data_IF_199009247615
#
_entry.id   IF_199009247615
#
_cell.length_a   1.000
_cell.length_b   1.000
_cell.length_c   1.000
_cell.angle_alpha   90.00
_cell.angle_beta   90.00
_cell.angle_gamma   90.00
#
_symmetry.space_group_name_H-M   'P 1'
#
loop_
_entity.id
_entity.type
_entity.pdbx_description
1 polymer ?
#
# COMPACT_ATOMS: atom_id res chain seq x y z
N UNK A 1 -27.56 -86.02 -13.68
CA UNK A 1 -27.64 -86.57 -12.46
C UNK A 1 -26.80 -85.99 -11.69
N UNK A 2 -27.09 -84.99 -10.71
CA UNK A 2 -26.60 -84.45 -9.58
C UNK A 2 -25.79 -85.57 -8.43
N UNK A 3 -24.78 -84.66 -8.41
CA UNK A 3 -23.91 -84.70 -7.57
C UNK A 3 -24.06 -83.47 -6.40
N UNK A 4 -24.43 -84.13 -5.00
CA UNK A 4 -24.84 -83.37 -4.07
C UNK A 4 -23.41 -82.82 -3.79
N UNK A 5 -23.24 -81.69 -3.63
CA UNK A 5 -21.69 -80.83 -2.97
C UNK A 5 -21.92 -81.04 -1.32
N UNK A 6 -21.08 -82.44 -0.75
CA UNK A 6 -21.39 -82.24 0.56
C UNK A 6 -20.15 -80.57 1.28
N UNK A 7 -20.32 -79.81 1.64
CA UNK A 7 -20.21 -78.67 2.74
C UNK A 7 -19.30 -79.31 3.14
N UNK A 8 -17.95 -78.34 4.12
CA UNK A 8 -17.54 -78.73 4.95
C UNK A 8 -17.87 -78.32 6.10
N UNK A 9 -18.46 -79.03 7.29
CA UNK A 9 -18.75 -78.56 8.16
C UNK A 9 -17.48 -79.01 9.84
N UNK A 10 -17.20 -78.02 10.50
CA UNK A 10 -16.44 -77.98 11.48
C UNK A 10 -17.32 -78.89 12.65
N UNK A 11 -16.57 -80.41 12.60
CA UNK A 11 -17.08 -81.27 13.48
C UNK A 11 -16.49 -81.38 14.76
N UNK A 12 -17.18 -80.85 15.44
CA UNK A 12 -17.25 -81.06 17.22
C UNK A 12 -17.29 -82.21 17.17
N UNK A 13 -16.53 -83.57 17.03
CA UNK A 13 -16.73 -84.72 17.75
C UNK A 13 -17.04 -84.83 18.91
N UNK A 14 -17.71 -85.18 19.89
CA UNK A 14 -18.07 -85.90 21.46
C UNK A 14 -18.26 -87.15 20.87
N UNK A 15 -16.62 -88.36 21.37
CA UNK A 15 -16.88 -89.33 21.26
C UNK A 15 -16.82 -90.01 23.13
N UNK A 16 -18.22 -90.56 23.10
CA UNK A 16 -18.43 -91.41 24.53
C UNK A 16 -18.32 -93.04 24.28
N UNK A 17 -17.33 -94.05 24.86
CA UNK A 17 -17.30 -95.01 24.45
C UNK A 17 -18.18 -95.60 25.49
N UNK A 18 -19.10 -96.54 25.04
CA UNK A 18 -19.96 -97.48 25.75
C UNK A 18 -19.26 -98.92 25.24
N UNK A 19 -19.52 -99.71 26.31
CA UNK A 19 -19.18 -101.23 26.47
C UNK A 19 -19.75 -102.16 25.71
N UNK A 20 -20.62 -101.79 25.00
CA UNK A 20 -21.00 -102.56 23.69
C UNK A 20 -20.78 -101.96 22.36
N UNK A 21 -19.81 -101.90 21.60
CA UNK A 21 -19.25 -101.61 20.33
C UNK A 21 -19.15 -100.21 20.45
N UNK A 22 -18.22 -99.58 19.81
CA UNK A 22 -18.01 -97.92 19.43
C UNK A 22 -19.25 -97.66 18.51
N UNK A 23 -20.08 -96.62 18.87
CA UNK A 23 -21.06 -96.07 18.30
C UNK A 23 -20.28 -94.24 18.44
N UNK A 24 -20.32 -93.88 17.56
CA UNK A 24 -20.86 -92.12 17.42
C UNK A 24 -21.61 -91.61 17.24
N UNK A 25 -21.94 -90.56 18.59
CA UNK A 25 -23.25 -89.77 18.19
C UNK A 25 -22.32 -88.22 17.29
N UNK A 26 -23.01 -88.10 15.90
CA UNK A 26 -22.85 -87.21 15.14
C UNK A 26 -24.00 -85.73 15.56
N UNK A 27 -24.22 -84.84 16.21
CA UNK A 27 -25.37 -84.08 16.21
C UNK A 27 -25.02 -82.84 14.91
N UNK A 28 -25.19 -83.03 14.31
CA UNK A 28 -25.46 -81.67 13.43
C UNK A 28 -26.44 -80.42 14.00
N UNK A 29 -26.10 -79.31 14.21
CA UNK A 29 -26.62 -78.23 14.23
C UNK A 29 -27.42 -77.29 13.43
N UNK A 30 -28.07 -76.82 12.91
CA UNK A 30 -28.77 -76.08 11.83
C UNK A 30 -28.07 -74.55 11.71
N UNK A 31 -26.99 -74.50 10.26
CA UNK A 31 -26.31 -73.52 10.46
C UNK A 31 -26.90 -71.61 9.65
N UNK A 32 -28.57 -72.52 9.55
CA UNK A 32 -29.71 -71.61 9.55
C UNK A 32 -29.74 -70.70 10.13
N UNK A 33 -29.11 -70.52 11.05
CA UNK A 33 -29.38 -69.02 12.27
C UNK A 33 -28.01 -68.74 11.76
N UNK A 34 -26.98 -68.87 11.61
CA UNK A 34 -25.47 -68.58 11.72
C UNK A 34 -25.41 -67.32 9.81
N UNK A 35 -26.22 -68.27 8.98
CA UNK A 35 -26.38 -67.45 7.90
C UNK A 35 -27.30 -66.42 7.47
N UNK A 36 -28.32 -66.51 8.54
CA UNK A 36 -29.59 -65.47 8.48
C UNK A 36 -28.70 -64.00 9.46
N UNK A 37 -28.15 -64.49 10.34
CA UNK A 37 -27.23 -63.88 11.05
C UNK A 37 -26.19 -62.66 9.61
N UNK A 38 -24.98 -63.73 9.25
CA UNK A 38 -24.45 -62.81 8.38
C UNK A 38 -25.28 -62.13 7.55
N UNK A 39 -26.35 -62.63 6.80
CA UNK A 39 -26.74 -62.10 6.02
C UNK A 39 -27.55 -60.95 6.69
N UNK A 40 -28.58 -60.62 7.32
CA UNK A 40 -28.40 -59.50 8.41
C UNK A 40 -27.26 -58.37 8.60
N UNK A 41 -26.27 -59.30 9.27
CA UNK A 41 -25.00 -58.00 9.18
C UNK A 41 -24.53 -57.16 7.71
N UNK A 42 -24.60 -58.47 6.93
CA UNK A 42 -24.29 -57.82 5.79
C UNK A 42 -24.90 -56.91 5.01
N UNK A 43 -26.34 -57.07 4.95
CA UNK A 43 -27.35 -55.91 4.95
C UNK A 43 -27.19 -54.42 5.59
N UNK A 44 -26.73 -54.68 6.79
CA UNK A 44 -26.54 -53.32 7.70
C UNK A 44 -25.09 -52.91 7.36
N UNK A 45 -24.08 -53.80 6.98
CA UNK A 45 -23.25 -52.57 6.33
C UNK A 45 -22.88 -52.28 4.90
N UNK A 46 -24.12 -52.61 4.45
CA UNK A 46 -24.20 -52.90 2.97
C UNK A 46 -25.03 -51.36 3.04
N UNK A 47 -25.61 -50.83 3.10
CA UNK A 47 -26.45 -49.70 3.68
C UNK A 47 -26.03 -48.29 4.58
N UNK A 48 -25.47 -48.72 5.75
CA UNK A 48 -24.78 -48.02 6.54
C UNK A 48 -23.00 -47.14 6.31
N UNK A 49 -23.08 -48.33 5.61
CA UNK A 49 -21.59 -47.60 4.93
C UNK A 49 -21.58 -46.65 3.71
N UNK A 50 -22.18 -46.55 2.68
CA UNK A 50 -22.55 -45.51 1.84
C UNK A 50 -23.18 -44.62 2.53
N UNK A 51 -24.29 -44.62 2.91
CA UNK A 51 -25.19 -43.77 3.92
C UNK A 51 -23.91 -42.94 4.30
N UNK A 52 -23.10 -43.48 5.63
CA UNK A 52 -22.37 -42.65 6.39
C UNK A 52 -20.90 -42.16 5.45
N UNK A 53 -20.95 -42.39 4.31
CA UNK A 53 -19.78 -41.91 3.33
C UNK A 53 -20.88 -40.98 2.87
N UNK A 54 -21.97 -40.95 2.19
CA UNK A 54 -22.73 -39.53 1.91
C UNK A 54 -22.97 -38.79 2.50
N UNK A 55 -23.42 -38.87 3.63
CA UNK A 55 -23.32 -38.08 4.94
C UNK A 55 -22.28 -36.89 5.00
N UNK A 56 -20.97 -37.73 5.34
CA UNK A 56 -19.69 -37.30 5.68
C UNK A 56 -19.35 -36.29 5.03
N UNK A 57 -19.47 -37.10 3.25
CA UNK A 57 -18.96 -35.91 1.90
C UNK A 57 -19.54 -34.77 1.84
N UNK A 58 -21.08 -34.94 1.96
CA UNK A 58 -22.02 -33.78 1.56
C UNK A 58 -21.63 -32.75 3.09
N UNK A 59 -21.70 -33.14 3.80
CA UNK A 59 -21.64 -32.20 5.49
C UNK A 59 -20.19 -31.91 5.64
N UNK A 60 -19.19 -32.34 4.74
CA UNK A 60 -17.51 -31.91 4.62
C UNK A 60 -17.69 -31.11 3.43
N UNK A 61 -18.06 -31.06 2.59
CA UNK A 61 -18.40 -29.75 1.43
C UNK A 61 -18.93 -28.88 1.37
N UNK A 62 -19.78 -28.87 2.71
CA UNK A 62 -21.01 -27.95 2.84
C UNK A 62 -20.31 -27.47 3.81
N UNK A 63 -20.00 -27.87 5.00
CA UNK A 63 -18.87 -27.49 5.78
C UNK A 63 -17.56 -26.26 5.55
N UNK A 64 -16.72 -26.95 4.51
CA UNK A 64 -15.60 -26.27 3.75
C UNK A 64 -16.43 -25.37 3.05
N UNK A 65 -17.07 -24.89 2.27
CA UNK A 65 -17.61 -24.26 1.43
C UNK A 65 -18.08 -22.81 2.04
N UNK A 66 -18.79 -22.68 3.38
CA UNK A 66 -19.30 -21.95 4.39
C UNK A 66 -18.04 -21.58 5.19
N UNK A 67 -17.16 -21.91 5.73
CA UNK A 67 -15.99 -21.88 6.29
C UNK A 67 -15.17 -20.91 5.48
N UNK A 68 -15.36 -21.21 3.96
CA UNK A 68 -14.25 -20.34 2.93
C UNK A 68 -14.69 -19.53 2.40
N UNK A 69 -16.22 -19.29 2.44
CA UNK A 69 -16.99 -18.17 1.91
C UNK A 69 -16.31 -16.67 2.23
N UNK A 70 -16.31 -16.44 3.12
CA UNK A 70 -15.63 -15.26 3.70
C UNK A 70 -14.39 -15.03 2.83
N UNK A 71 -12.81 -16.06 2.95
CA UNK A 71 -12.03 -15.86 2.05
C UNK A 71 -11.93 -15.38 0.46
N UNK A 72 -12.74 -15.93 0.19
CA UNK A 72 -13.28 -15.98 -1.70
C UNK A 72 -14.00 -14.23 -1.68
N UNK A 73 -15.19 -13.50 -0.87
CA UNK A 73 -15.18 -12.46 -0.46
C UNK A 73 -13.85 -11.07 -0.73
N UNK A 74 -13.32 -11.64 0.89
CA UNK A 74 -12.06 -10.80 0.91
C UNK A 74 -11.01 -10.80 -0.98
N UNK A 75 -11.08 -11.79 -1.19
CA UNK A 75 -9.85 -11.92 -2.35
C UNK A 75 -10.90 -11.51 -3.73
N UNK A 76 -11.93 -11.40 -3.60
CA UNK A 76 -12.79 -10.48 -4.74
C UNK A 76 -12.84 -9.06 -4.67
N UNK A 77 -12.91 -8.73 -3.54
CA UNK A 77 -12.70 -7.46 -3.11
C UNK A 77 -11.61 -6.55 -3.50
N UNK A 78 -10.54 -7.04 -2.93
CA UNK A 78 -9.42 -7.22 -3.47
C UNK A 78 -8.88 -6.74 -4.64
N UNK A 79 -9.01 -8.19 -5.54
CA UNK A 79 -9.26 -8.03 -6.79
C UNK A 79 -9.91 -6.70 -7.64
N UNK A 80 -11.08 -6.56 -7.14
CA UNK A 80 -11.78 -4.91 -7.81
C UNK A 80 -11.40 -4.12 -7.32
N UNK A 81 -10.45 -3.98 -6.84
CA UNK A 81 -9.57 -3.00 -6.18
C UNK A 81 -8.87 -2.40 -7.14
N UNK A 82 -9.29 -1.10 -7.90
CA UNK A 82 -8.34 -1.13 -9.21
C UNK A 82 -7.96 0.68 -8.40
N UNK A 83 -6.54 1.32 -9.27
CA UNK A 83 -6.45 2.38 -9.17
C UNK A 83 -7.61 3.46 -9.49
N UNK A 84 -8.18 3.39 -10.01
CA UNK A 84 -9.54 4.15 -10.40
C UNK A 84 -10.53 4.41 -9.07
N UNK A 85 -10.67 3.29 -8.37
CA UNK A 85 -11.52 3.17 -7.31
C UNK A 85 -10.69 2.79 -6.11
N UNK A 86 -9.88 3.39 -5.44
CA UNK A 86 -9.59 2.76 -4.14
C UNK A 86 -10.36 3.41 -2.85
N UNK A 87 -11.86 3.79 -3.16
CA UNK A 87 -12.53 4.01 -1.77
C UNK A 87 -13.47 2.88 -1.78
N UNK A 88 -13.29 2.03 -2.13
CA UNK A 88 -13.74 0.51 -1.87
C UNK A 88 -13.18 -0.18 -0.52
N UNK A 89 -13.86 -0.88 0.36
CA UNK A 89 -13.02 -1.76 1.52
C UNK A 89 -13.87 -2.50 1.89
N UNK A 90 -13.04 -3.41 2.34
CA UNK A 90 -13.42 -5.28 2.48
C UNK A 90 -14.56 -5.13 3.86
N UNK A 91 -15.63 -5.52 3.55
CA UNK A 91 -16.73 -5.20 4.91
C UNK A 91 -17.01 -6.62 5.19
N UNK A 92 -16.12 -6.91 6.40
CA UNK A 92 -16.11 -8.44 7.35
C UNK A 92 -16.27 -7.99 8.74
N UNK A 93 -17.44 -8.20 9.11
CA UNK A 93 -17.77 -8.06 10.54
C UNK A 93 -17.53 -9.02 11.10
N UNK A 94 -16.21 -9.54 11.32
CA UNK A 94 -16.10 -10.90 12.33
C UNK A 94 -15.44 -10.50 13.07
N UNK A 95 -14.88 -11.12 14.48
CA UNK A 95 -14.06 -10.63 15.79
C UNK A 95 -13.00 -12.17 15.54
N UNK A 96 -12.38 -12.57 14.30
CA UNK A 96 -11.66 -13.48 14.47
C UNK A 96 -10.86 -12.85 13.45
N UNK A 97 -9.60 -14.20 13.40
CA UNK A 97 -8.23 -13.78 12.41
C UNK A 97 -8.64 -13.21 10.41
N UNK A 98 -9.69 -13.76 10.62
CA UNK A 98 -10.37 -13.12 9.10
C UNK A 98 -11.03 -11.89 9.36
N UNK A 99 -11.68 -11.44 10.00
CA UNK A 99 -11.61 -9.94 10.67
C UNK A 99 -10.29 -8.90 10.56
N UNK A 100 -9.60 -9.40 11.37
CA UNK A 100 -8.32 -9.24 11.46
C UNK A 100 -7.48 -8.61 10.42
N UNK A 101 -7.45 -9.76 9.51
CA UNK A 101 -7.12 -9.53 8.29
C UNK A 101 -7.14 -8.33 7.49
N UNK A 102 -8.79 -8.51 7.39
CA UNK A 102 -9.61 -7.43 6.52
C UNK A 102 -9.55 -5.99 7.17
N UNK A 103 -8.86 -6.01 8.25
CA UNK A 103 -8.98 -4.47 8.90
C UNK A 103 -7.28 -4.35 8.58
N UNK A 104 -6.60 -5.31 8.46
CA UNK A 104 -4.86 -4.69 7.98
C UNK A 104 -4.86 -4.55 6.35
N UNK A 105 -5.77 -5.48 5.71
CA UNK A 105 -5.72 -4.77 4.21
C UNK A 105 -6.42 -3.67 3.90
N UNK A 106 -7.66 -3.19 4.72
CA UNK A 106 -8.22 -1.81 4.68
C UNK A 106 -6.93 -0.90 5.03
N UNK A 107 -6.70 -0.94 5.73
CA UNK A 107 -5.41 -0.35 6.83
C UNK A 107 -4.11 0.05 5.27
N UNK A 108 -3.63 -0.68 4.55
CA UNK A 108 -2.99 -0.56 3.41
C UNK A 108 -3.66 0.10 2.18
N UNK A 109 -4.85 -0.08 2.46
CA UNK A 109 -5.60 0.14 0.96
C UNK A 109 -6.15 1.69 1.30
N UNK A 110 -5.88 2.12 2.22
CA UNK A 110 -6.31 3.84 3.11
C UNK A 110 -4.35 4.37 2.78
N UNK A 111 -3.70 3.43 3.13
CA UNK A 111 -2.94 4.37 3.42
C UNK A 111 -1.92 4.53 1.42
N UNK A 112 -2.44 3.83 0.89
CA UNK A 112 -2.09 3.38 -0.70
C UNK A 112 -2.91 4.66 -1.21
N UNK A 113 -4.66 4.86 -1.51
CA UNK A 113 -4.91 5.71 -1.26
C UNK A 113 -4.32 6.98 -0.91
N UNK A 114 -3.96 7.16 -0.24
CA UNK A 114 -3.68 9.15 0.63
C UNK A 114 -2.14 9.07 -0.16
N UNK A 115 -1.94 7.94 -0.32
CA UNK A 115 -0.14 8.17 -1.33
C UNK A 115 -0.96 8.61 -2.53
N UNK A 116 -1.75 7.63 -3.13
CA UNK A 116 -2.21 8.11 -4.86
C UNK A 116 -2.86 9.64 -4.84
N UNK A 117 -3.93 10.10 -4.04
CA UNK A 117 -4.49 11.39 -3.77
C UNK A 117 -3.58 12.41 -3.52
N UNK A 118 -2.16 12.00 -3.22
CA UNK A 118 -0.84 13.25 -2.57
C UNK A 118 -0.40 13.46 -3.89
N UNK A 119 0.01 12.23 -4.87
CA UNK A 119 0.66 12.23 -6.10
C UNK A 119 -0.45 13.14 -7.28
N UNK A 120 -1.36 12.51 -6.90
CA UNK A 120 -2.39 13.49 -7.91
C UNK A 120 -2.31 15.12 -7.45
N UNK A 121 -2.57 15.50 -6.83
CA UNK A 121 -2.69 16.70 -6.21
C UNK A 121 -1.21 17.70 -6.60
N UNK A 122 -0.06 16.81 -6.14
CA UNK A 122 1.06 17.08 -6.63
C UNK A 122 1.42 17.61 -8.00
N UNK A 123 0.51 16.89 -8.58
CA UNK A 123 1.03 16.73 -10.33
C UNK A 123 0.20 17.80 -10.98
N UNK A 124 -0.96 17.74 -10.30
CA UNK A 124 -2.07 19.01 -10.47
C UNK A 124 -1.32 20.54 -10.34
N UNK A 125 -1.05 20.57 -9.53
CA UNK A 125 -0.60 21.94 -8.91
C UNK A 125 0.99 21.55 -9.27
N UNK A 126 1.91 21.27 -9.59
CA UNK A 126 3.20 21.46 -10.14
C UNK A 126 2.84 21.64 -11.53
N UNK A 127 1.53 21.00 -12.38
CA UNK A 127 1.29 21.27 -13.66
C UNK A 127 0.37 22.81 -13.75
N UNK A 128 -0.50 23.35 -12.82
CA UNK A 128 -1.05 24.43 -12.75
C UNK A 128 0.62 25.60 -12.43
N UNK A 129 1.37 25.62 -11.56
CA UNK A 129 2.33 26.38 -11.11
C UNK A 129 3.23 26.66 -12.26
N UNK A 130 3.53 25.37 -13.18
CA UNK A 130 4.09 25.70 -14.69
C UNK A 130 4.00 26.15 -16.06
N UNK A 131 2.58 26.47 -15.86
CA UNK A 131 1.52 27.03 -16.70
C UNK A 131 1.73 28.61 -16.65
N UNK A 132 1.70 28.98 -15.91
CA UNK A 132 1.56 30.56 -15.97
C UNK A 132 2.77 31.33 -16.49
N UNK A 133 3.81 30.67 -15.58
CA UNK A 133 5.27 30.61 -16.15
C UNK A 133 5.50 30.69 -17.85
N UNK A 134 4.98 29.36 -18.04
CA UNK A 134 5.51 29.14 -19.80
C UNK A 134 4.37 30.04 -20.80
N UNK A 135 3.24 30.41 -19.80
CA UNK A 135 2.33 31.37 -21.13
C UNK A 135 2.60 32.52 -20.70
N UNK A 136 3.88 33.33 -20.12
CA UNK A 136 4.50 34.19 -19.81
C UNK A 136 5.55 34.63 -20.48
N UNK A 137 6.34 33.65 -20.97
CA UNK A 137 7.31 33.22 -21.84
C UNK A 137 7.08 33.44 -23.10
N UNK A 138 5.87 32.57 -23.32
CA UNK A 138 5.73 32.22 -24.97
C UNK A 138 4.51 33.60 -25.17
N UNK A 139 4.21 34.44 -24.37
CA UNK A 139 3.53 35.92 -24.60
C UNK A 139 4.44 36.83 -25.03
N UNK A 140 5.50 36.79 -24.22
CA UNK A 140 6.55 38.07 -24.68
C UNK A 140 8.04 37.24 -25.37
N UNK A 141 8.19 36.29 -25.64
CA UNK A 141 8.33 35.35 -27.15
C UNK A 141 7.90 36.15 -28.54
N UNK A 142 6.98 35.87 -28.40
CA UNK A 142 5.76 36.26 -29.83
C UNK A 142 5.55 37.68 -29.72
N UNK A 143 5.34 38.25 -28.69
CA UNK A 143 5.77 39.85 -29.02
C UNK A 143 6.49 40.78 -29.25
N UNK A 144 8.02 39.85 -28.63
CA UNK A 144 9.08 40.27 -28.99
C UNK A 144 9.44 40.14 -30.50
N UNK A 145 9.06 39.23 -31.23
CA UNK A 145 9.11 38.62 -32.80
C UNK A 145 8.15 39.20 -33.66
N UNK A 146 7.33 39.46 -32.91
CA UNK A 146 5.77 40.45 -34.05
C UNK A 146 6.12 42.32 -34.09
N UNK A 147 6.66 42.50 -33.58
CA UNK A 147 7.26 43.50 -33.64
C UNK A 147 8.56 44.57 -33.81
N UNK A 148 9.22 45.56 -34.52
CA UNK A 148 10.06 46.44 -34.81
C UNK A 148 10.23 46.96 -33.56
N UNK A 149 10.98 46.96 -32.48
CA UNK A 149 11.94 47.58 -31.24
C UNK A 149 12.96 48.08 -31.27
N UNK A 150 12.57 48.79 -30.60
CA UNK A 150 14.46 49.22 -30.15
C UNK A 150 15.11 48.60 -29.06
N UNK A 151 16.20 48.73 -29.16
CA UNK A 151 17.03 47.12 -28.60
C UNK A 151 16.85 47.24 -27.52
N UNK A 152 16.35 48.02 -26.36
CA UNK A 152 16.10 48.14 -25.05
C UNK A 152 15.17 47.71 -24.29
N UNK A 153 13.41 47.74 -25.59
CA UNK A 153 12.71 46.99 -25.59
C UNK A 153 12.79 45.31 -25.40
N UNK A 154 13.95 44.97 -26.28
CA UNK A 154 14.41 43.34 -26.29
C UNK A 154 15.15 42.83 -24.96
N UNK A 155 15.91 43.77 -24.72
CA UNK A 155 16.68 43.70 -23.40
C UNK A 155 15.61 42.95 -22.28
N UNK A 156 14.74 44.17 -22.16
CA UNK A 156 13.43 43.90 -21.15
C UNK A 156 12.54 42.88 -21.75
N UNK A 157 12.08 42.39 -22.54
CA UNK A 157 11.69 40.91 -22.77
C UNK A 157 12.20 39.74 -22.44
N UNK A 158 13.42 40.01 -22.68
CA UNK A 158 14.32 38.70 -22.37
C UNK A 158 15.44 38.45 -20.88
N UNK A 159 14.65 39.77 -20.48
CA UNK A 159 15.13 39.37 -18.42
C UNK A 159 13.83 39.00 -18.28
N UNK A 160 12.70 39.52 -18.46
CA UNK A 160 11.33 38.94 -18.35
C UNK A 160 11.40 37.07 -18.40
N UNK A 161 11.63 36.87 -19.80
CA UNK A 161 11.69 35.17 -19.92
C UNK A 161 12.38 35.07 -19.48
N UNK A 162 14.13 35.48 -19.16
CA UNK A 162 14.99 34.68 -17.76
C UNK A 162 14.63 34.76 -16.62
N UNK A 163 13.97 35.90 -15.85
CA UNK A 163 12.84 35.63 -14.72
C UNK A 163 12.68 34.64 -14.50
N UNK A 164 11.21 34.51 -15.39
CA UNK A 164 10.23 33.36 -15.35
C UNK A 164 10.73 31.96 -15.39
N UNK A 165 11.71 31.83 -16.73
CA UNK A 165 12.52 30.45 -16.65
C UNK A 165 13.09 29.70 -15.56
N UNK A 166 14.00 30.96 -14.64
CA UNK A 166 14.58 30.57 -13.71
C UNK A 166 13.44 30.23 -12.15
N UNK A 167 12.59 31.30 -12.26
CA UNK A 167 10.74 30.55 -11.46
C UNK A 167 10.90 29.25 -11.73
N UNK A 168 10.45 28.56 -13.12
CA UNK A 168 9.63 27.37 -13.19
C UNK A 168 11.81 26.31 -12.85
N UNK A 169 12.57 26.83 -12.74
CA UNK A 169 13.61 26.09 -12.17
C UNK A 169 13.71 25.71 -10.78
N UNK A 170 13.28 26.99 -10.01
CA UNK A 170 13.49 26.22 -8.74
C UNK A 170 11.61 26.01 -8.31
N UNK A 171 10.62 25.68 -9.12
CA UNK A 171 9.87 25.14 -9.25
C UNK A 171 10.29 23.73 -8.74
N UNK A 172 10.70 23.33 -10.10
CA UNK A 172 11.25 22.11 -10.68
C UNK A 172 12.26 21.44 -9.21
N UNK A 173 13.11 22.17 -8.77
CA UNK A 173 13.71 21.85 -7.51
C UNK A 173 13.27 21.51 -6.42
N UNK A 174 12.12 22.37 -6.06
CA UNK A 174 10.94 21.83 -4.74
C UNK A 174 10.43 20.54 -5.18
N UNK A 175 10.12 20.14 -6.24
CA UNK A 175 9.04 19.25 -6.91
C UNK A 175 10.17 17.88 -6.48
N UNK A 176 11.53 18.37 -7.20
CA UNK A 176 12.43 16.57 -6.76
C UNK A 176 13.09 16.77 -5.51
N UNK A 177 12.95 17.83 -4.76
CA UNK A 177 13.32 17.99 -3.64
C UNK A 177 11.96 16.98 -2.36
N UNK A 178 11.23 17.66 -2.72
CA UNK A 178 9.79 16.55 -2.17
C UNK A 178 9.49 15.05 -2.46
N UNK A 179 10.00 15.23 -3.58
CA UNK A 179 9.95 13.42 -4.23
C UNK A 179 10.63 12.85 -3.60
N UNK A 180 12.58 13.08 -3.06
CA UNK A 180 13.39 12.84 -2.81
C UNK A 180 12.60 12.48 -1.00
N UNK A 181 12.17 13.59 -0.44
CA UNK A 181 12.04 13.44 0.94
C UNK A 181 10.38 11.98 0.96
N UNK A 182 9.43 12.59 0.08
CA UNK A 182 8.43 11.43 -0.02
C UNK A 182 9.05 9.55 0.08
N UNK A 183 10.18 9.45 -0.74
CA UNK A 183 10.87 8.39 -1.19
C UNK A 183 11.32 7.68 0.45
N UNK A 184 11.54 8.34 1.43
CA UNK A 184 12.38 7.58 2.75
C UNK A 184 13.52 7.31 2.68
N UNK A 185 14.24 7.99 1.05
CA UNK A 185 15.41 7.86 1.34
C UNK A 185 16.47 8.76 1.58
N UNK A 186 15.58 9.97 2.09
CA UNK A 186 16.80 10.95 2.68
C UNK A 186 17.08 10.67 4.12
N UNK A 187 18.46 9.76 4.11
CA UNK A 187 18.83 10.23 5.15
C UNK A 187 19.54 11.33 5.71
N UNK A 188 18.88 11.84 6.81
CA UNK A 188 19.10 13.05 7.55
C UNK A 188 20.54 12.79 8.22
N UNK A 189 21.37 13.50 8.19
CA UNK A 189 23.06 13.66 8.61
C UNK A 189 23.04 14.70 9.73
N UNK A 190 21.74 14.54 10.63
CA UNK A 190 21.92 15.51 11.76
C UNK A 190 23.46 15.27 12.48
N UNK A 191 23.61 16.72 12.54
CA UNK A 191 24.81 17.09 13.24
C UNK A 191 24.37 18.61 14.06
N UNK A 192 25.55 18.47 15.06
CA UNK A 192 25.48 19.56 15.66
C UNK A 192 25.92 20.78 14.84
N UNK A 193 25.61 21.34 14.98
CA UNK A 193 26.16 23.55 14.20
C UNK A 193 25.69 24.34 15.18
N UNK A 194 26.35 25.05 15.21
CA UNK A 194 26.33 26.53 15.88
C UNK A 194 25.64 27.43 15.30
N UNK A 195 24.81 27.86 15.31
CA UNK A 195 23.72 29.02 14.49
C UNK A 195 24.38 29.78 13.85
N UNK A 196 25.77 30.62 14.83
CA UNK A 196 26.19 31.60 14.16
C UNK A 196 27.21 31.48 13.19
N UNK A 197 28.16 30.49 13.37
CA UNK A 197 28.67 30.12 12.01
C UNK A 197 27.75 30.06 10.67
N UNK A 198 26.89 29.42 10.75
CA UNK A 198 25.73 29.13 10.21
C UNK A 198 25.31 30.26 9.36
N UNK A 199 25.02 31.06 10.07
CA UNK A 199 24.47 32.43 9.79
C UNK A 199 26.12 33.45 9.30
N UNK A 200 27.29 33.37 10.28
CA UNK A 200 28.05 34.01 8.86
C UNK A 200 28.33 33.46 7.36
N UNK A 201 27.94 32.45 7.13
CA UNK A 201 28.31 31.68 6.35
C UNK A 201 26.91 32.37 4.96
N UNK A 202 25.54 32.30 5.54
CA UNK A 202 24.97 33.02 4.98
C UNK A 202 24.58 34.76 4.98
N UNK A 203 25.83 34.99 5.41
CA UNK A 203 25.88 36.49 5.53
C UNK A 203 25.71 37.17 4.03
N UNK A 204 26.82 36.62 3.35
CA UNK A 204 27.43 37.03 2.44
C UNK A 204 26.78 36.91 1.34
N UNK A 205 25.98 35.79 0.63
CA UNK A 205 24.89 35.54 -0.20
C UNK A 205 23.66 36.29 0.41
N UNK A 206 23.22 36.29 1.54
CA UNK A 206 22.13 37.41 1.45
C UNK A 206 22.07 38.98 1.47
N UNK A 207 23.30 39.49 1.71
CA UNK A 207 23.73 40.48 1.51
C UNK A 207 24.00 41.21 -0.03
N UNK A 208 24.36 40.05 -0.78
CA UNK A 208 24.20 40.59 -2.52
C UNK A 208 22.62 40.35 -2.44
N UNK A 209 21.54 39.36 -2.44
CA UNK A 209 20.49 39.49 -2.41
C UNK A 209 19.88 41.03 -2.09
N UNK A 210 19.93 41.10 -0.67
CA UNK A 210 19.77 43.03 -0.63
C UNK A 210 20.25 43.89 -1.04
N UNK A 211 21.53 44.05 -1.62
CA UNK A 211 22.06 45.01 -2.54
C UNK A 211 21.79 44.57 -4.07
N UNK A 212 21.08 43.59 -4.84
CA UNK A 212 19.98 43.76 -5.70
C UNK A 212 19.28 44.65 -5.63
N UNK A 213 18.57 44.89 -4.68
CA UNK A 213 17.40 45.43 -4.28
C UNK A 213 16.96 46.55 -3.45
N UNK A 214 18.67 47.15 -3.44
CA UNK A 214 18.37 48.69 -2.18
C UNK A 214 18.41 48.41 -0.86
N UNK A 215 18.36 47.12 -0.53
CA UNK A 215 18.44 47.34 1.03
C UNK A 215 19.18 46.76 2.05
N UNK A 216 19.28 47.14 3.06
CA UNK A 216 20.53 47.34 3.87
C UNK A 216 20.14 46.01 4.71
N UNK A 217 20.87 45.08 5.07
CA UNK A 217 21.19 43.80 5.59
C UNK A 217 21.93 44.12 6.57
N UNK A 218 21.45 44.01 7.91
CA UNK A 218 22.52 44.20 9.18
C UNK A 218 22.65 42.34 10.52
N UNK A 219 23.67 42.22 10.13
CA UNK A 219 23.42 40.86 11.07
C UNK A 219 23.47 41.08 12.56
N UNK A 220 22.41 41.15 13.35
CA UNK A 220 22.35 41.30 15.20
C UNK A 220 22.95 40.50 15.44
N UNK A 221 23.70 40.96 16.60
CA UNK A 221 24.16 39.93 17.71
C UNK A 221 23.76 39.43 18.64
N UNK A 222 23.93 37.87 18.38
CA UNK A 222 22.79 36.83 18.97
C UNK A 222 23.67 35.75 19.92
N UNK A 223 23.09 35.31 20.90
CA UNK A 223 24.00 34.09 21.47
C UNK A 223 24.05 33.19 20.34
N UNK A 224 25.01 32.40 20.75
CA UNK A 224 25.07 31.12 19.35
C UNK A 224 24.59 29.79 19.92
N UNK A 225 23.29 29.69 19.87
CA UNK A 225 23.29 28.17 20.13
C UNK A 225 23.59 27.44 19.20
N UNK A 226 23.63 25.97 19.35
CA UNK A 226 23.95 25.30 19.15
C UNK A 226 22.74 24.14 18.93
N UNK A 227 22.50 24.32 17.50
CA UNK A 227 20.84 23.54 16.40
C UNK A 227 21.48 22.06 16.38
N UNK A 228 20.84 20.87 16.17
CA UNK A 228 20.84 19.66 15.63
C UNK A 228 20.14 20.20 14.00
N UNK A 229 20.89 19.53 13.35
CA UNK A 229 20.25 19.29 12.20
C UNK A 229 21.21 18.93 10.64
N UNK A 230 20.56 19.02 9.55
CA UNK A 230 21.19 18.86 8.13
C UNK A 230 21.94 20.39 7.82
N UNK A 231 23.16 20.72 7.56
CA UNK A 231 24.01 22.08 7.61
C UNK A 231 23.34 22.68 5.99
N UNK A 232 23.29 21.93 5.04
CA UNK A 232 23.00 21.89 3.59
C UNK A 232 21.35 22.37 3.87
N UNK A 233 20.40 21.74 4.59
CA UNK A 233 19.08 22.13 4.61
C UNK A 233 18.81 23.08 5.65
N UNK A 234 19.69 23.47 6.41
CA UNK A 234 18.85 24.63 7.18
C UNK A 234 19.85 26.02 6.45
N UNK A 235 20.66 25.79 5.58
CA UNK A 235 21.12 26.98 4.70
C UNK A 235 20.23 26.86 3.76
N UNK A 236 19.33 26.05 3.39
CA UNK A 236 18.44 26.31 1.86
C UNK A 236 17.20 26.75 2.26
N UNK A 237 16.72 26.41 3.42
CA UNK A 237 15.33 26.96 4.20
C UNK A 237 15.53 28.50 5.15
N UNK A 238 16.57 28.37 5.49
CA UNK A 238 17.42 30.18 5.57
C UNK A 238 16.81 30.81 4.75
N UNK A 239 17.79 30.67 3.51
CA UNK A 239 17.89 31.58 2.69
C UNK A 239 15.97 31.58 1.82
N UNK A 240 15.70 30.64 1.28
CA UNK A 240 14.56 30.71 0.84
C UNK A 240 13.60 31.42 1.79
N UNK A 241 13.55 31.51 3.16
CA UNK A 241 12.92 32.43 3.96
C UNK A 241 13.12 33.82 3.80
N UNK A 242 14.70 34.10 4.14
CA UNK A 242 15.33 35.52 3.72
C UNK A 242 14.92 35.96 2.40
N UNK A 243 14.62 35.58 1.12
CA UNK A 243 14.35 36.23 0.06
C UNK A 243 12.86 36.34 -0.28
N UNK A 244 12.29 35.09 0.32
CA UNK A 244 10.56 35.94 0.64
C UNK A 244 10.03 37.16 1.44
N UNK A 245 11.06 37.37 2.54
CA UNK A 245 10.78 37.97 3.03
C UNK A 245 11.74 39.51 2.64
N UNK A 246 12.74 39.55 1.96
CA UNK A 246 13.58 40.44 0.81
C UNK A 246 12.30 40.95 0.04
N UNK A 247 11.36 39.81 -0.69
CA UNK A 247 10.75 40.42 -2.22
C UNK A 247 9.74 41.03 -1.64
N UNK A 248 9.10 40.27 0.15
CA UNK A 248 7.75 41.30 0.53
C UNK A 248 8.75 42.81 0.92
N UNK A 249 9.18 43.04 1.60
CA UNK A 249 9.62 44.18 1.63
C UNK A 249 10.28 45.29 0.70
N UNK A 250 10.73 44.53 0.00
CA UNK A 250 10.87 45.51 -1.85
C UNK A 250 10.03 45.89 -2.38
N UNK A 251 8.77 45.03 -2.57
CA UNK A 251 7.28 45.29 -3.33
C UNK A 251 6.32 46.23 -2.16
N UNK A 252 6.91 46.31 -1.35
CA UNK A 252 6.49 47.87 -0.09
C UNK A 252 6.97 48.80 -0.25
N UNK A 253 8.35 49.33 -0.26
CA UNK A 253 9.38 50.18 -1.04
C UNK A 253 8.94 50.68 -2.08
N UNK A 254 9.11 49.67 -2.84
CA UNK A 254 8.78 50.31 -4.42
C UNK A 254 6.85 50.54 -4.64
N UNK A 255 6.19 50.23 -3.85
CA UNK A 255 4.67 50.64 -3.74
C UNK A 255 4.68 52.10 -2.92
N UNK A 256 5.43 52.40 -2.33
CA UNK A 256 5.53 53.78 -1.57
C UNK A 256 6.24 54.75 -2.49
N UNK A 257 7.00 54.39 -3.27
CA UNK A 257 8.37 54.98 -4.19
C UNK A 257 7.40 55.47 -5.22
N UNK A 258 6.45 54.79 -6.13
CA UNK A 258 6.05 55.20 -7.54
C UNK A 258 4.78 56.55 -6.98
N UNK A 259 5.55 57.88 -8.01
CA UNK A 259 4.60 58.70 -7.67
C UNK A 259 3.16 58.76 -8.22
N UNK A 260 2.42 59.42 -8.23
CA UNK A 260 1.27 59.17 -9.26
C UNK A 260 1.62 60.68 -10.07
#
# INVERSE_FOLDING_TARGET
MESPVLCPCPLESLSFRTDIGSAALVIGRSTEEIDQALKRLRRILATAVPLTMVVAGTGGVFLARRALKPVEYIAQTAREIEESDLSRRIKVNTKDELGRLASTLNDMIERVEQAFRRQQQFTADASHELRTPLAIIEAESTLALQKDRVAGDYQGSLALISQEANHMATIIDQLLTLARADSGKEQFVFTEIPLGELLGDLAPDVELLCLEKGLQFQLGSMENPVVGGDRGRLKGLLLSLLDNDISRSYAVDYLMASPL
#
